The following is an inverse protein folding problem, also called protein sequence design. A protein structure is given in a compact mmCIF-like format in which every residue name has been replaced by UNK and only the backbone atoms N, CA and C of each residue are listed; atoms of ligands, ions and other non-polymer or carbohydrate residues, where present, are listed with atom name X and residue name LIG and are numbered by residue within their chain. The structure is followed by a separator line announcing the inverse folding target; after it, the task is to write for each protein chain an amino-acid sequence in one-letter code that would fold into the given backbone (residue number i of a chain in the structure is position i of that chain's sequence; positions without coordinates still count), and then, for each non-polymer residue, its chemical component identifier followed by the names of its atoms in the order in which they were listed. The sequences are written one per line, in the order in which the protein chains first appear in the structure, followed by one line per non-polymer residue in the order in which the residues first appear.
data_IF_631160620909
#
_entry.id   IF_631160620909
#
_cell.length_a   1.000
_cell.length_b   1.000
_cell.length_c   1.000
_cell.angle_alpha   90.00
_cell.angle_beta   90.00
_cell.angle_gamma   90.00
#
_symmetry.space_group_name_H-M   'P 1'
#
loop_
_entity.id
_entity.type
_entity.pdbx_description
1 polymer ?
#
# COMPACT_ATOMS: atom_id res chain seq x y z
N UNK A 1 -8.44 -3.74 1.60
CA UNK A 1 -7.77 -2.35 1.68
C UNK A 1 -6.05 -2.22 0.73
N UNK A 2 -5.52 -1.72 0.24
CA UNK A 2 -4.15 -1.56 -0.40
C UNK A 2 -3.53 -1.81 0.46
N UNK A 3 -2.82 -0.71 1.51
CA UNK A 3 -2.43 -0.73 2.65
C UNK A 3 -2.07 -2.05 3.23
N UNK A 4 -3.27 -2.64 3.78
CA UNK A 4 -4.08 -3.53 4.62
C UNK A 4 -2.83 -4.63 3.98
N UNK A 5 -2.76 -5.17 2.50
CA UNK A 5 -2.36 -5.99 1.75
C UNK A 5 -0.91 -5.45 1.84
N UNK A 6 -0.88 -4.22 1.66
CA UNK A 6 1.12 -4.60 1.42
C UNK A 6 1.14 -4.83 3.37
N UNK A 7 0.65 -4.44 4.49
CA UNK A 7 1.04 -4.94 5.45
C UNK A 7 1.33 -6.28 5.88
N UNK A 8 0.45 -6.70 4.83
CA UNK A 8 0.68 -8.42 5.29
C UNK A 8 1.66 -8.60 3.87
N UNK A 9 2.88 -8.50 3.72
CA UNK A 9 3.51 -8.81 3.15
C UNK A 9 3.72 -9.06 1.52
N UNK A 10 2.42 -8.39 1.07
CA UNK A 10 2.20 -9.21 -0.56
C UNK A 10 2.56 -7.72 -0.91
N UNK A 11 3.24 -8.55 -2.87
CA UNK A 11 3.71 -7.65 -3.51
C UNK A 11 3.01 -6.36 -4.62
N UNK A 12 2.81 -5.67 -5.17
CA UNK A 12 2.10 -5.11 -6.16
C UNK A 12 1.45 -5.95 -6.91
N UNK A 13 2.06 -6.90 -7.66
CA UNK A 13 1.59 -7.86 -8.19
C UNK A 13 0.17 -8.90 -7.74
N UNK A 14 1.01 -9.24 -6.57
CA UNK A 14 -0.36 -10.06 -5.91
C UNK A 14 -1.49 -9.21 -5.39
N UNK A 15 -1.58 -7.53 -5.20
CA UNK A 15 -2.26 -6.51 -4.70
C UNK A 15 -3.21 -6.91 -5.94
N UNK A 16 -2.38 -6.58 -7.53
CA UNK A 16 -3.15 -5.76 -8.56
C UNK A 16 -4.14 -7.03 -9.24
N UNK A 17 -3.31 -8.34 -9.22
CA UNK A 17 -4.38 -9.76 -9.17
C UNK A 17 -5.52 -9.85 -8.50
N UNK A 18 -5.56 -9.45 -6.66
CA UNK A 18 -6.37 -9.44 -6.07
C UNK A 18 -7.80 -8.84 -6.01
N UNK A 19 -7.25 -7.47 -6.53
CA UNK A 19 -8.28 -5.82 -6.92
C UNK A 19 -8.71 -6.16 -8.32
N UNK A 20 -7.81 -7.17 -8.89
CA UNK A 20 -8.46 -6.95 -10.68
C UNK A 20 -8.20 -5.65 -11.13
N UNK A 21 -6.58 -4.87 -10.87
CA UNK A 21 -6.74 -3.49 -11.18
C UNK A 21 -5.04 -4.08 -11.73
N UNK A 22 -4.73 -3.08 -12.36
CA UNK A 22 -3.20 -3.34 -13.18
C UNK A 22 -1.90 -2.79 -11.95
N UNK A 23 -0.44 -2.68 -12.29
CA UNK A 23 0.55 -2.88 -10.65
C UNK A 23 0.13 -1.31 -11.18
N UNK A 24 0.45 -0.89 -12.17
CA UNK A 24 0.54 0.56 -11.86
C UNK A 24 -0.89 1.54 -11.11
N UNK A 25 -1.59 0.91 -11.11
CA UNK A 25 -2.67 1.24 -10.45
C UNK A 25 -2.90 1.38 -9.34
N UNK A 26 -2.06 0.13 -8.47
CA UNK A 26 -1.69 0.32 -7.53
C UNK A 26 -0.72 0.98 -6.98
N UNK A 27 0.66 0.82 -7.48
CA UNK A 27 1.54 1.77 -7.58
C UNK A 27 1.15 3.38 -7.12
N UNK A 28 0.23 4.15 -8.01
CA UNK A 28 -0.76 5.05 -7.79
C UNK A 28 -1.60 5.34 -6.76
N UNK A 29 -2.25 4.42 -6.36
CA UNK A 29 -3.27 4.41 -5.31
C UNK A 29 -2.17 4.05 -3.70
N UNK A 30 -0.96 3.37 -3.92
CA UNK A 30 0.19 3.98 -2.09
C UNK A 30 0.90 4.53 -2.77
N UNK A 31 1.07 5.49 -3.73
CA UNK A 31 1.60 6.49 -3.68
C UNK A 31 1.13 8.01 -3.20
N UNK A 32 -0.29 7.93 -3.55
CA UNK A 32 -1.28 8.64 -2.96
C UNK A 32 -1.62 8.56 -1.23
N UNK A 33 -1.59 7.58 -0.92
CA UNK A 33 -1.23 6.94 0.47
C UNK A 33 -0.40 7.41 1.30
N UNK A 34 0.72 7.24 0.72
CA UNK A 34 1.93 7.67 1.62
C UNK A 34 2.01 9.16 1.26
N UNK A 35 1.57 10.26 0.52
CA UNK A 35 1.35 11.19 0.71
C UNK A 35 0.61 11.92 1.81
N UNK A 36 -0.70 11.19 1.80
CA UNK A 36 -1.34 11.52 2.72
C UNK A 36 -1.14 11.22 4.45
N UNK A 37 -0.39 9.64 4.62
CA UNK A 37 -0.19 9.65 5.94
C UNK A 37 1.43 10.58 6.07
N UNK A 38 1.79 11.24 5.12
CA UNK A 38 3.01 12.01 4.91
C UNK A 38 4.43 11.34 5.45
N UNK A 39 4.34 9.93 4.62
CA UNK A 39 5.58 9.09 5.02
C UNK A 39 6.26 9.48 3.84
N UNK A 40 7.14 8.63 3.95
CA UNK A 40 8.46 8.56 2.61
C UNK A 40 8.19 7.21 1.49
N UNK A 41 7.83 6.31 1.80
CA UNK A 41 7.22 4.96 1.56
C UNK A 41 7.04 4.22 1.99
N UNK A 42 6.97 2.93 1.65
CA UNK A 42 6.14 1.70 2.19
C UNK A 42 6.74 0.94 3.35
N UNK A 43 8.14 1.19 3.41
CA UNK A 43 8.13 0.32 5.49
C UNK A 43 7.41 1.73 6.17
N UNK A 44 7.56 2.95 6.18
CA UNK A 44 7.12 3.72 7.11
C UNK A 44 5.64 4.21 7.00
N UNK A 45 5.07 3.57 5.86
CA UNK A 45 3.28 3.46 6.08
C UNK A 45 3.19 2.21 6.46
N UNK A 46 3.45 1.00 6.40
CA UNK A 46 2.79 -0.21 6.90
C UNK A 46 3.05 0.23 8.69
N UNK A 47 4.36 0.62 9.23
CA UNK A 47 4.60 1.15 10.32
C UNK A 47 3.25 2.13 11.02
N UNK A 48 3.09 3.13 10.23
CA UNK A 48 2.17 3.76 10.67
C UNK A 48 0.42 3.06 10.62
N UNK A 49 0.44 2.03 9.50
CA UNK A 49 -0.87 1.41 9.79
C UNK A 49 -1.02 0.34 10.63
N UNK A 50 0.41 -0.33 11.21
CA UNK A 50 0.20 -1.24 12.55
C UNK A 50 0.12 -0.43 13.81
N UNK A 51 0.48 0.86 13.69
CA UNK A 51 0.46 1.79 14.56
C UNK A 51 -1.02 2.62 15.28
N UNK A 52 -1.47 2.43 14.31
CA UNK A 52 -2.71 3.34 14.53
C UNK A 52 -3.58 2.83 14.65
N UNK A 53 -3.99 1.03 14.98
CA UNK A 53 -4.44 0.31 15.36
C UNK A 53 -5.39 0.27 16.95
#
# INVERSE_FOLDING_TARGET
EILACAASGRGNKDIADQLCVSVDTVKTHLHHIYRKLGVAGRVEAILTYLNSK
#
